data_IF_449473087734
#
_entry.id   IF_449473087734
#
_cell.length_a   1.000
_cell.length_b   1.000
_cell.length_c   1.000
_cell.angle_alpha   90.00
_cell.angle_beta   90.00
_cell.angle_gamma   90.00
#
_symmetry.space_group_name_H-M   'P 1'
#
loop_
_entity.id
_entity.type
_entity.pdbx_description
1 polymer ?
#
# COMPACT_ATOMS: atom_id res chain seq x y z
N UNK A 1 2.72 1.34 -8.29
CA UNK A 1 2.57 2.77 -7.03
C UNK A 1 3.42 1.60 -6.02
N UNK A 2 4.48 2.30 -5.32
CA UNK A 2 5.22 1.77 -4.39
C UNK A 2 4.56 2.09 -2.96
N UNK A 3 4.24 1.08 -1.92
CA UNK A 3 3.50 0.78 -1.35
C UNK A 3 4.35 0.38 0.24
N UNK A 4 4.04 0.25 1.67
CA UNK A 4 5.17 -0.38 2.58
C UNK A 4 6.18 0.14 3.31
N UNK A 5 7.70 -0.57 3.74
CA UNK A 5 8.45 0.39 3.96
C UNK A 5 9.52 1.27 3.34
N UNK A 6 9.50 0.93 2.01
CA UNK A 6 10.45 1.54 1.37
C UNK A 6 9.53 2.75 0.60
N UNK A 7 8.39 2.66 0.57
CA UNK A 7 7.59 3.81 0.40
C UNK A 7 7.66 5.01 1.53
N UNK A 8 7.61 4.26 3.12
CA UNK A 8 8.09 5.28 4.02
C UNK A 8 9.25 6.06 3.85
N UNK A 9 10.89 5.03 3.51
CA UNK A 9 11.81 5.45 3.48
C UNK A 9 11.97 6.57 1.95
N UNK A 10 11.31 6.59 1.09
CA UNK A 10 10.74 7.78 0.30
C UNK A 10 10.37 9.15 0.50
N UNK A 11 9.40 8.91 1.73
CA UNK A 11 9.45 10.19 2.46
C UNK A 11 9.84 10.19 4.01
N UNK A 12 11.11 9.92 3.94
CA UNK A 12 12.42 10.28 4.44
C UNK A 12 12.12 9.97 5.98
N UNK A 13 11.27 8.71 6.03
CA UNK A 13 11.08 7.63 6.94
C UNK A 13 11.52 6.47 7.07
N UNK A 14 13.23 6.35 7.38
CA UNK A 14 13.81 5.19 7.11
C UNK A 14 12.63 4.00 7.69
N UNK A 15 13.02 3.15 7.27
CA UNK A 15 12.56 1.64 7.57
C UNK A 15 13.13 0.54 7.40
N UNK A 16 13.70 -0.04 7.97
CA UNK A 16 14.11 -1.78 7.57
C UNK A 16 13.06 -1.83 6.79
N UNK A 17 12.92 -2.64 5.58
CA UNK A 17 12.44 -3.56 5.24
C UNK A 17 13.11 -4.89 4.29
N UNK A 18 12.88 -6.20 4.08
CA UNK A 18 13.09 -6.78 3.38
C UNK A 18 12.47 -7.12 2.01
N UNK A 19 11.50 -6.51 1.97
CA UNK A 19 10.09 -6.88 0.91
C UNK A 19 9.71 -5.60 0.22
N UNK A 20 9.63 -5.47 -1.06
CA UNK A 20 9.50 -4.26 -1.55
C UNK A 20 7.75 -4.50 -1.93
N UNK A 21 6.53 -3.92 -1.51
CA UNK A 21 5.15 -4.07 -1.99
C UNK A 21 4.65 -3.39 -2.84
N UNK A 22 4.61 -3.35 -3.60
CA UNK A 22 3.70 -2.62 -5.15
C UNK A 22 2.34 -2.82 -5.39
N UNK A 23 1.33 -2.00 -4.97
CA UNK A 23 0.17 -1.34 -5.85
C UNK A 23 0.17 -2.05 -6.94
N UNK A 24 -0.70 -2.63 -8.07
CA UNK A 24 -0.79 -2.12 -9.18
C UNK A 24 -2.44 -2.37 -9.64
N UNK A 25 -2.55 -1.47 -10.44
CA UNK A 25 -4.00 -1.43 -11.26
C UNK A 25 -4.66 -1.78 -12.16
N UNK A 26 -5.17 -2.90 -12.37
CA UNK A 26 -5.40 -3.65 -13.43
C UNK A 26 -6.63 -3.85 -13.58
N UNK A 27 -7.31 -3.66 -14.86
CA UNK A 27 -8.72 -4.30 -14.97
C UNK A 27 -8.54 -5.71 -14.97
N UNK A 28 -10.37 -6.06 -14.46
CA UNK A 28 -10.77 -7.61 -14.32
C UNK A 28 -10.48 -8.62 -14.89
N UNK A 29 -10.49 -8.30 -16.74
CA UNK A 29 -10.08 -9.29 -17.48
C UNK A 29 -8.80 -9.13 -18.08
N UNK A 30 -7.87 -8.46 -17.15
CA UNK A 30 -7.00 -8.52 -17.70
C UNK A 30 -5.44 -9.03 -16.37
N UNK A 31 -6.57 -9.37 -15.22
CA UNK A 31 -5.76 -9.71 -14.06
C UNK A 31 -4.90 -11.00 -14.59
N UNK A 32 -5.54 -11.97 -14.83
CA UNK A 32 -4.99 -13.84 -14.73
C UNK A 32 -3.85 -13.54 -15.80
N UNK A 33 -3.72 -12.60 -16.87
CA UNK A 33 -2.81 -12.42 -18.06
C UNK A 33 -1.58 -11.50 -17.35
N UNK A 34 -1.82 -11.13 -16.20
CA UNK A 34 -0.84 -9.82 -15.47
C UNK A 34 0.00 -10.53 -14.93
N UNK A 35 -0.93 -11.86 -14.26
CA UNK A 35 -0.21 -12.34 -13.04
C UNK A 35 0.82 -14.11 -13.71
N UNK A 36 0.21 -14.20 -14.79
CA UNK A 36 0.77 -14.82 -15.63
C UNK A 36 2.62 -14.66 -15.76
N UNK A 37 1.70 -13.63 -16.76
CA UNK A 37 3.30 -12.38 -17.08
C UNK A 37 4.25 -11.83 -16.06
N UNK A 38 4.04 -11.99 -14.58
CA UNK A 38 4.92 -11.65 -13.13
C UNK A 38 5.21 -13.09 -13.11
N UNK A 39 4.92 -14.09 -13.06
CA UNK A 39 5.11 -15.39 -13.17
C UNK A 39 5.98 -15.92 -13.42
N UNK A 40 5.86 -15.38 -15.25
CA UNK A 40 7.05 -15.58 -15.98
C UNK A 40 8.50 -14.91 -15.83
N UNK A 41 8.40 -14.36 -15.58
CA UNK A 41 9.76 -13.37 -14.95
C UNK A 41 10.24 -13.61 -13.57
N UNK A 42 9.20 -13.88 -12.23
CA UNK A 42 9.92 -13.74 -11.12
C UNK A 42 9.27 -14.86 -10.59
N UNK A 43 9.75 -15.80 -9.50
CA UNK A 43 9.47 -16.96 -8.83
C UNK A 43 8.72 -16.78 -8.09
N UNK A 44 7.37 -17.26 -8.16
CA UNK A 44 6.05 -17.57 -7.16
C UNK A 44 6.16 -18.01 -5.99
N UNK A 45 6.39 -17.62 -4.59
CA UNK A 45 6.40 -17.76 -3.24
C UNK A 45 5.28 -18.57 -2.76
N UNK A 46 4.00 -19.38 -3.72
CA UNK A 46 2.85 -20.06 -3.24
C UNK A 46 2.65 -21.31 -4.66
N UNK A 47 2.61 -22.16 -3.96
CA UNK A 47 1.97 -23.01 -4.97
C UNK A 47 1.30 -23.20 -6.14
N UNK A 48 -0.49 -22.33 -5.82
CA UNK A 48 -1.19 -22.22 -6.86
C UNK A 48 -1.03 -20.41 -6.69
N UNK A 49 -0.33 -19.89 -7.48
CA UNK A 49 -0.38 -18.13 -8.00
C UNK A 49 -1.84 -17.45 -8.26
N UNK A 50 -2.51 -18.56 -8.92
CA UNK A 50 -3.99 -17.95 -9.62
C UNK A 50 -4.71 -18.13 -8.55
N UNK A 51 -5.00 -19.09 -7.92
CA UNK A 51 -6.33 -19.30 -6.44
C UNK A 51 -5.93 -18.48 -5.65
N UNK A 52 -4.67 -18.23 -5.24
CA UNK A 52 -3.77 -17.14 -4.25
C UNK A 52 -4.36 -15.79 -4.39
N UNK A 53 -3.91 -15.56 -5.56
CA UNK A 53 -4.24 -13.92 -5.73
C UNK A 53 -5.98 -13.83 -6.23
N UNK A 54 -6.25 -15.12 -6.77
CA UNK A 54 -7.91 -14.67 -6.46
C UNK A 54 -8.56 -14.82 -5.32
N UNK A 55 -8.46 -15.27 -4.04
CA UNK A 55 -8.59 -15.28 -2.64
C UNK A 55 -7.93 -14.05 -1.93
N UNK A 56 -6.50 -13.54 -2.17
CA UNK A 56 -6.18 -12.60 -1.52
C UNK A 56 -5.77 -11.28 -2.28
N UNK A 57 -5.85 -10.92 -3.40
CA UNK A 57 -5.64 -10.24 -4.35
C UNK A 57 -3.76 -9.85 -4.10
N UNK A 58 -3.10 -10.79 -3.60
CA UNK A 58 -1.34 -10.45 -3.36
C UNK A 58 -1.01 -11.97 -4.25
N UNK A 59 0.21 -11.23 -4.68
CA UNK A 59 0.66 -12.46 -5.15
C UNK A 59 2.53 -12.01 -5.35
N UNK A 60 2.71 -13.21 -4.11
CA UNK A 60 4.35 -12.62 -3.98
C UNK A 60 4.99 -13.81 -4.26
N UNK A 61 6.16 -13.46 -5.07
CA UNK A 61 7.69 -13.53 -5.71
C UNK A 61 8.71 -13.15 -4.81
N UNK A 62 9.77 -13.76 -5.72
CA UNK A 62 11.31 -14.08 -5.36
C UNK A 62 11.63 -13.40 -6.83
N UNK A 63 12.47 -12.11 -7.06
CA UNK A 63 13.99 -12.24 -7.88
C UNK A 63 14.62 -13.23 -8.12
N UNK A 64 15.29 -13.63 -9.07
CA UNK A 64 16.67 -14.41 -9.38
C UNK A 64 17.46 -14.01 -8.37
N UNK A 65 17.82 -12.85 -7.85
CA UNK A 65 18.82 -12.36 -6.77
C UNK A 65 18.22 -12.04 -5.77
N UNK A 66 17.17 -12.78 -5.24
CA UNK A 66 16.11 -13.04 -4.12
C UNK A 66 15.81 -12.05 -3.04
N UNK A 67 15.73 -11.26 -3.96
CA UNK A 67 14.82 -10.01 -3.48
C UNK A 67 13.03 -10.41 -3.45
N UNK A 68 11.98 -10.25 -2.68
CA UNK A 68 11.43 -10.99 -2.38
C UNK A 68 10.09 -9.29 -2.74
N UNK A 69 9.04 -9.80 -3.77
CA UNK A 69 8.05 -8.68 -3.84
C UNK A 69 6.82 -9.27 -3.94
N UNK A 70 6.32 -8.12 -3.30
CA UNK A 70 4.31 -8.62 -3.06
C UNK A 70 3.72 -7.47 -4.19
N UNK A 71 3.46 -8.06 -4.83
CA UNK A 71 2.14 -7.07 -5.96
C UNK A 71 0.74 -7.93 -5.16
N UNK A 72 0.90 -6.47 -4.99
CA UNK A 72 -1.03 -6.18 -4.36
C UNK A 72 -2.12 -5.98 -5.75
N UNK A 73 -2.75 -6.87 -5.98
CA UNK A 73 -3.78 -6.17 -6.99
C UNK A 73 -4.91 -5.30 -6.36
N UNK A 74 -4.95 -3.95 -6.74
CA UNK A 74 -5.90 -3.04 -6.50
C UNK A 74 -7.69 -3.66 -6.88
N UNK A 75 -8.76 -3.76 -5.66
CA UNK A 75 -9.83 -4.48 -6.11
C UNK A 75 -11.02 -3.33 -6.27
N UNK A 76 -10.52 -2.02 -5.64
CA UNK A 76 -11.64 -1.23 -5.00
C UNK A 76 -11.49 0.57 -5.89
N UNK A 77 -12.57 1.25 -6.34
CA UNK A 77 -12.12 2.62 -6.60
C UNK A 77 -11.40 3.47 -6.16
N UNK A 78 -11.29 3.29 -4.88
CA UNK A 78 -10.50 4.11 -4.31
C UNK A 78 -8.87 3.74 -4.22
N UNK A 79 -8.33 2.66 -4.36
CA UNK A 79 -6.93 2.13 -4.74
C UNK A 79 -6.36 2.78 -6.13
N UNK A 80 -7.91 2.36 -7.07
CA UNK A 80 -7.26 3.21 -8.58
C UNK A 80 -6.68 4.50 -8.55
N UNK A 81 -7.88 5.58 -7.55
CA UNK A 81 -7.25 6.81 -7.51
C UNK A 81 -6.12 6.71 -6.62
N UNK A 82 -5.85 6.23 -5.48
CA UNK A 82 -4.78 6.16 -4.89
C UNK A 82 -3.11 6.30 -5.72
N UNK A 83 -3.37 4.90 -6.67
CA UNK A 83 -2.52 4.45 -7.92
C UNK A 83 -2.01 5.48 -9.15
N UNK A 84 -3.31 6.34 -9.22
CA UNK A 84 -3.49 7.64 -10.32
C UNK A 84 -3.06 8.74 -9.86
N UNK A 85 -2.95 9.19 -8.39
CA UNK A 85 -2.71 10.51 -7.58
C UNK A 85 -1.26 10.03 -7.40
N UNK A 86 -0.60 9.21 -7.26
CA UNK A 86 0.73 8.92 -6.70
C UNK A 86 1.73 9.56 -7.13
N UNK A 87 2.89 10.16 -6.69
CA UNK A 87 3.86 11.30 -6.89
C UNK A 87 4.70 10.08 -7.32
N UNK A 88 5.40 10.83 -8.57
CA UNK A 88 6.83 10.32 -8.81
C UNK A 88 7.48 10.74 -7.77
N UNK A 89 8.77 10.19 -7.01
CA UNK A 89 9.83 9.71 -6.60
C UNK A 89 11.17 9.26 -7.01
N UNK A 90 12.26 10.14 -6.50
CA UNK A 90 13.33 9.34 -6.62
C UNK A 90 13.93 8.48 -5.66
N UNK A 91 14.42 7.22 -6.16
CA UNK A 91 14.56 6.15 -5.09
C UNK A 91 16.01 5.75 -5.51
N UNK A 92 17.28 6.45 -5.25
CA UNK A 92 18.31 6.17 -5.61
C UNK A 92 18.67 6.01 -7.10
N UNK A 93 18.47 5.52 -7.90
CA UNK A 93 19.10 5.40 -9.25
C UNK A 93 17.65 5.49 -10.12
N UNK A 94 16.40 5.00 -9.49
CA UNK A 94 15.15 4.71 -9.96
C UNK A 94 14.25 5.88 -9.34
N UNK A 95 13.52 5.98 -10.57
CA UNK A 95 12.30 6.74 -10.21
C UNK A 95 10.81 6.33 -9.84
N UNK A 96 9.83 6.00 -9.48
CA UNK A 96 9.00 5.44 -8.99
C UNK A 96 7.77 5.74 -8.54
N UNK A 97 6.30 5.69 -8.56
CA UNK A 97 5.26 6.43 -8.25
C UNK A 97 5.52 5.67 -7.03
N UNK A 98 4.74 6.53 -5.93
CA UNK A 98 5.22 6.32 -4.33
C UNK A 98 3.71 6.61 -4.02
N UNK A 99 3.07 5.91 -3.05
CA UNK A 99 2.02 6.04 -2.26
C UNK A 99 2.42 7.49 -0.97
N UNK A 100 0.89 8.39 -1.51
CA UNK A 100 0.91 9.72 -0.40
C UNK A 100 1.09 9.32 0.77
N UNK A 101 1.12 10.18 2.16
CA UNK A 101 1.25 9.72 2.77
C UNK A 101 0.20 9.57 3.78
N UNK A 102 -0.90 9.98 3.20
CA UNK A 102 -2.53 10.03 3.02
C UNK A 102 -3.14 8.59 3.23
N UNK A 103 -2.33 8.25 1.90
CA UNK A 103 -2.83 6.69 1.24
C UNK A 103 -1.86 5.58 2.33
N UNK A 104 -0.73 5.92 2.45
CA UNK A 104 -0.39 4.94 3.27
C UNK A 104 -1.00 4.58 5.03
N UNK A 105 -1.32 6.01 5.52
CA UNK A 105 -2.00 5.90 6.69
C UNK A 105 -2.91 4.66 6.47
N UNK A 106 -4.11 5.64 5.26
CA UNK A 106 -4.98 4.63 5.34
C UNK A 106 -4.93 3.15 4.89
N UNK A 107 -3.81 2.63 3.82
CA UNK A 107 -3.56 1.57 3.45
C UNK A 107 -3.47 0.67 5.22
N UNK A 108 -2.56 1.34 6.37
CA UNK A 108 -1.68 0.80 7.30
C UNK A 108 -2.78 0.40 8.25
N UNK A 109 -3.92 1.37 8.55
CA UNK A 109 -4.94 1.18 9.32
C UNK A 109 -5.86 0.37 9.01
N UNK A 110 -6.20 0.09 8.29
CA UNK A 110 -7.16 -0.84 6.89
C UNK A 110 -5.98 -2.94 7.60
N UNK A 111 -5.26 -2.51 7.83
CA UNK A 111 -4.53 -4.17 8.12
C UNK A 111 -4.25 -4.55 9.19
N UNK A 112 -4.73 -3.62 9.88
CA UNK A 112 -4.97 -4.17 11.38
C UNK A 112 -3.72 -4.63 12.06
N UNK A 113 -2.66 -4.05 11.92
CA UNK A 113 -1.45 -5.41 12.44
C UNK A 113 -0.95 -4.50 12.88
N UNK A 114 -0.28 -4.91 14.41
CA UNK A 114 0.38 -3.86 15.71
C UNK A 114 1.52 -3.17 14.69
N UNK A 115 2.39 -3.58 13.98
CA UNK A 115 3.64 -2.42 13.43
C UNK A 115 2.96 -1.56 12.86
N UNK A 116 2.04 -1.88 12.10
CA UNK A 116 1.20 -0.75 11.21
C UNK A 116 0.82 0.15 11.57
N UNK A 117 0.52 0.07 13.05
CA UNK A 117 -0.37 1.36 13.98
C UNK A 117 1.06 2.19 14.40
N UNK A 118 2.39 1.39 14.31
CA UNK A 118 3.27 1.90 14.56
C UNK A 118 3.74 3.20 14.05
N UNK A 119 3.88 2.42 12.41
CA UNK A 119 4.38 3.71 11.63
C UNK A 119 3.33 4.75 11.19
N UNK A 120 1.95 4.21 11.10
CA UNK A 120 0.86 5.80 11.01
C UNK A 120 1.29 6.39 12.10
N UNK A 121 1.68 6.25 13.84
CA UNK A 121 2.13 7.23 14.54
C UNK A 121 3.44 8.25 13.99
N UNK A 122 4.51 7.35 13.50
CA UNK A 122 5.30 8.00 13.23
C UNK A 122 5.32 8.41 11.50
N UNK A 123 4.31 8.48 10.46
CA UNK A 123 3.82 9.69 9.91
C UNK A 123 3.26 10.41 10.21
N UNK A 124 2.63 10.33 11.54
CA UNK A 124 1.52 11.60 12.08
C UNK A 124 2.59 12.62 12.60
N UNK A 125 3.29 11.82 13.87
CA UNK A 125 4.42 12.62 14.49
C UNK A 125 5.75 14.02 13.38
N UNK A 126 5.74 13.19 12.23
CA UNK A 126 6.90 14.12 10.92
C UNK A 126 5.87 14.46 10.43
N UNK A 127 4.85 14.35 9.93
CA UNK A 127 4.33 15.16 9.14
C UNK A 127 2.64 15.56 9.15
N UNK A 128 2.12 15.50 10.44
CA UNK A 128 0.46 15.39 10.43
C UNK A 128 0.38 17.06 10.00
N UNK A 129 1.10 17.94 9.96
CA UNK A 129 0.47 19.16 10.00
C UNK A 129 0.75 19.70 8.55
N UNK A 130 1.43 18.47 7.70
CA UNK A 130 1.09 18.68 6.73
C UNK A 130 0.27 17.75 5.50
N UNK A 131 -0.51 17.07 6.63
CA UNK A 131 -1.72 16.12 5.69
C UNK A 131 -2.73 16.70 5.49
N UNK A 132 -3.49 15.90 4.35
CA UNK A 132 -4.58 16.61 3.66
C UNK A 132 -5.94 15.48 4.93
N UNK A 133 -6.01 16.40 5.76
CA UNK A 133 -7.08 16.11 7.15
C UNK A 133 -8.30 15.24 6.75
N UNK A 134 -8.99 16.65 5.73
CA UNK A 134 -10.20 16.30 5.18
C UNK A 134 -10.27 14.93 4.44
N UNK A 135 -9.50 14.77 3.49
CA UNK A 135 -8.99 13.64 2.69
C UNK A 135 -8.86 12.29 3.39
N UNK A 136 -8.19 12.37 4.47
CA UNK A 136 -7.81 11.48 5.22
C UNK A 136 -9.30 11.00 6.34
N UNK A 137 -10.07 12.04 6.77
CA UNK A 137 -11.16 11.50 7.52
C UNK A 137 -12.45 11.31 6.32
N UNK A 138 -12.03 11.88 5.38
CA UNK A 138 -13.56 11.41 4.36
C UNK A 138 -13.16 9.80 4.19
N UNK A 139 -12.30 9.59 3.69
CA UNK A 139 -11.73 7.90 3.56
C UNK A 139 -11.57 7.02 4.13
N UNK A 140 -11.27 7.18 5.25
CA UNK A 140 -11.46 6.60 6.63
C UNK A 140 -12.96 6.16 7.09
N UNK A 141 -13.57 7.05 6.91
CA UNK A 141 -15.26 6.94 7.04
C UNK A 141 -15.90 6.36 5.87
N UNK A 142 -15.20 5.90 5.09
CA UNK A 142 -15.82 5.02 4.14
C UNK A 142 -15.05 3.66 3.96
N UNK A 143 -14.25 3.69 4.56
CA UNK A 143 -13.40 2.41 4.47
C UNK A 143 -13.91 1.53 6.15
N UNK A 144 -14.48 2.65 7.09
CA UNK A 144 -14.83 2.15 8.19
C UNK A 144 -16.16 1.46 7.85
N UNK A 145 -17.09 1.89 7.19
CA UNK A 145 -18.16 1.33 6.27
C UNK A 145 -17.96 0.00 5.58
N UNK A 146 -16.99 -0.18 4.70
CA UNK A 146 -16.92 -1.20 3.17
C UNK A 146 -15.91 -2.15 4.42
N UNK A 147 -15.39 -2.00 5.56
CA UNK A 147 -14.72 -3.25 6.37
C UNK A 147 -15.19 -3.31 7.55
N UNK A 148 -16.32 -2.83 8.22
CA UNK A 148 -17.23 -2.99 9.23
C UNK A 148 -15.99 -2.90 10.55
N UNK A 149 -15.10 -1.78 10.25
CA UNK A 149 -14.54 -1.47 11.32
C UNK A 149 -14.29 0.07 12.48
N UNK A 150 -15.01 0.34 12.92
CA UNK A 150 -15.52 1.40 13.00
C UNK A 150 -14.48 2.29 14.15
N UNK A 151 -13.78 2.11 14.01
CA UNK A 151 -12.44 2.88 14.35
C UNK A 151 -11.03 3.70 13.66
N UNK A 152 -11.12 3.64 12.35
CA UNK A 152 -10.26 3.86 11.79
C UNK A 152 -10.22 6.13 12.28
N UNK A 153 -11.46 6.29 11.76
CA UNK A 153 -11.56 7.81 11.87
C UNK A 153 -11.47 8.21 13.07
N UNK A 154 -11.95 7.19 14.06
CA UNK A 154 -11.77 7.80 16.02
C UNK A 154 -10.18 7.81 15.64
N UNK A 155 -9.31 7.42 15.22
CA UNK A 155 -7.56 6.84 15.70
C UNK A 155 -7.28 8.05 14.99
N UNK A 156 -7.73 8.48 13.94
CA UNK A 156 -7.15 9.72 12.83
C UNK A 156 -7.56 11.15 13.76
N UNK A 157 -8.69 11.43 14.01
CA UNK A 157 -9.40 12.44 14.60
C UNK A 157 -8.56 12.53 16.24
N UNK A 158 -8.69 11.69 17.07
CA UNK A 158 -7.63 12.14 17.69
C UNK A 158 -6.34 12.45 17.70
N UNK A 159 -5.79 12.21 16.47
CA UNK A 159 -3.91 12.06 16.23
C UNK A 159 -4.15 13.77 15.14
N UNK A 160 -5.27 14.57 15.20
CA UNK A 160 -4.91 15.29 14.13
C UNK A 160 -5.31 16.51 15.09
N UNK A 161 -3.64 17.21 14.64
CA UNK A 161 -3.34 18.76 14.88
C UNK A 161 -4.04 19.97 15.40
N UNK A 162 -4.46 20.21 16.22
CA UNK A 162 -5.21 21.35 16.40
C UNK A 162 -4.99 22.75 15.58
#
# INVERSE_FOLDING_TARGET
MLIGGLALSAWGLPRATLDIDLTLWVPSDNLDRVCEGLCSRYHPRVADPREFVGKTRVLPVTTNTGVRIDFLFAAFPFEKEMVERAPLRQLGDVTVRVATLEDLILLKLASSRGRDQDDVRIILDAHGKRLQWDYLLSVADSLEEALGQPQLGAFLREHRPP
#
